data_IF_885595364881
#
_entry.id   IF_885595364881
#
_cell.length_a   1.000
_cell.length_b   1.000
_cell.length_c   1.000
_cell.angle_alpha   90.00
_cell.angle_beta   90.00
_cell.angle_gamma   90.00
#
_symmetry.space_group_name_H-M   'P 1'
#
loop_
_entity.id
_entity.type
_entity.pdbx_description
1 polymer ?
#
# COMPACT_ATOMS: atom_id res chain seq x y z
N UNK A 1 22.50 19.65 47.47
CA UNK A 1 23.20 18.58 46.28
C UNK A 1 21.74 17.82 45.03
N UNK A 2 22.20 18.65 43.69
CA UNK A 2 20.71 17.92 42.72
C UNK A 2 21.19 16.93 42.21
N UNK A 3 20.78 15.37 41.74
CA UNK A 3 20.78 14.77 41.41
C UNK A 3 20.20 15.12 39.37
N UNK A 4 21.18 14.81 38.67
CA UNK A 4 20.86 14.81 37.45
C UNK A 4 19.61 13.68 36.89
N UNK A 5 18.94 13.72 36.46
CA UNK A 5 18.25 12.40 35.45
C UNK A 5 18.93 12.13 34.74
N UNK A 6 19.76 10.74 34.88
CA UNK A 6 20.32 10.07 33.08
C UNK A 6 19.29 9.92 31.92
N UNK A 7 19.90 10.62 31.35
CA UNK A 7 18.89 10.37 30.28
C UNK A 7 20.31 9.82 28.61
N UNK A 8 20.01 8.40 28.60
CA UNK A 8 21.07 7.81 28.11
C UNK A 8 20.32 6.27 27.52
N UNK A 9 19.49 6.36 26.61
CA UNK A 9 18.99 4.98 26.00
C UNK A 9 18.26 5.03 24.37
N UNK A 10 18.55 6.40 24.07
CA UNK A 10 17.16 6.51 22.67
C UNK A 10 17.92 7.18 21.91
N UNK A 11 19.31 7.21 21.99
CA UNK A 11 20.25 7.69 20.87
C UNK A 11 20.94 6.40 20.09
N UNK A 12 20.89 5.25 20.17
CA UNK A 12 21.50 4.09 19.56
C UNK A 12 20.56 3.51 18.31
N UNK A 13 18.91 3.63 18.52
CA UNK A 13 18.15 2.84 17.68
C UNK A 13 17.88 3.78 16.70
N UNK A 14 17.88 5.23 16.64
CA UNK A 14 17.58 5.93 15.28
C UNK A 14 18.60 5.98 14.37
N UNK A 15 19.96 5.78 14.89
CA UNK A 15 20.97 5.99 14.12
C UNK A 15 20.75 4.70 13.42
N UNK A 16 20.91 3.38 13.46
CA UNK A 16 20.97 2.59 12.90
C UNK A 16 20.11 2.18 11.64
N UNK A 17 18.81 2.77 11.93
CA UNK A 17 17.29 3.14 10.80
C UNK A 17 17.78 3.81 9.78
N UNK A 18 18.51 4.57 9.86
CA UNK A 18 18.63 5.95 9.10
C UNK A 18 19.45 5.28 7.78
N UNK A 19 20.96 5.07 8.77
CA UNK A 19 21.96 4.43 8.02
C UNK A 19 21.79 2.93 7.28
N UNK A 20 20.78 2.31 7.49
CA UNK A 20 19.85 0.92 6.58
C UNK A 20 19.52 1.61 5.86
N UNK A 21 18.70 2.36 5.66
CA UNK A 21 18.14 3.13 4.37
C UNK A 21 18.99 3.81 3.70
N UNK A 22 20.24 4.90 3.79
CA UNK A 22 20.93 5.09 3.65
C UNK A 22 21.56 3.96 2.33
N UNK A 23 22.41 2.81 3.17
CA UNK A 23 23.09 2.17 2.67
C UNK A 23 21.69 0.89 1.34
N UNK A 24 20.65 1.16 2.14
CA UNK A 24 19.79 0.82 0.37
C UNK A 24 19.29 0.96 -0.65
N UNK A 25 19.34 2.70 -0.30
CA UNK A 25 18.78 3.70 -1.57
C UNK A 25 20.48 3.57 -2.43
N UNK A 26 21.47 3.29 -2.15
CA UNK A 26 22.57 3.16 -2.76
C UNK A 26 23.16 2.40 -3.17
N UNK A 27 22.60 1.44 -3.23
CA UNK A 27 22.68 -0.41 -3.08
C UNK A 27 22.62 -0.23 -4.71
N UNK A 28 24.07 -0.73 -5.80
CA UNK A 28 23.95 -1.73 -6.93
C UNK A 28 22.86 -2.76 -6.79
N UNK A 29 22.37 -3.23 -6.14
CA UNK A 29 21.88 -4.71 -6.05
C UNK A 29 21.25 -4.28 -4.91
N UNK A 30 20.19 -5.21 -4.90
CA UNK A 30 18.80 -5.16 -3.53
C UNK A 30 19.32 -5.92 -2.56
N UNK A 31 19.65 -5.37 -1.43
CA UNK A 31 19.64 -6.24 -0.38
C UNK A 31 18.98 -7.39 0.26
N UNK A 32 19.32 -8.20 1.04
CA UNK A 32 18.45 -9.23 1.43
C UNK A 32 18.24 -9.03 3.34
N UNK A 33 16.62 -9.00 3.43
CA UNK A 33 16.02 -8.49 4.77
C UNK A 33 16.49 -9.96 5.50
N UNK A 34 17.24 -9.73 6.50
CA UNK A 34 17.59 -11.54 7.96
C UNK A 34 18.29 -11.98 6.63
N UNK A 35 17.98 -13.02 7.42
CA UNK A 35 18.50 -14.27 6.88
C UNK A 35 18.01 -15.40 5.78
N UNK A 36 17.91 -15.59 4.64
CA UNK A 36 17.27 -16.59 3.56
C UNK A 36 18.27 -17.87 3.26
N UNK A 37 17.32 -19.11 4.07
CA UNK A 37 18.37 -20.14 3.73
C UNK A 37 18.49 -20.44 2.27
N UNK A 38 19.65 -21.44 1.60
CA UNK A 38 19.78 -21.84 0.04
C UNK A 38 18.80 -22.36 -0.21
N UNK A 39 18.02 -23.54 0.32
CA UNK A 39 16.94 -24.27 -0.03
C UNK A 39 15.44 -23.47 -0.11
N UNK A 40 15.88 -22.42 0.61
CA UNK A 40 14.40 -21.75 0.28
C UNK A 40 14.48 -20.58 -1.41
N UNK A 41 15.67 -20.58 -1.40
CA UNK A 41 16.38 -19.63 -2.78
C UNK A 41 15.80 -20.39 -3.85
N UNK A 42 16.66 -22.23 -3.12
CA UNK A 42 15.98 -22.97 -4.48
C UNK A 42 14.43 -23.39 -4.70
N UNK A 43 13.87 -23.19 -3.70
CA UNK A 43 12.36 -23.52 -3.71
C UNK A 43 11.53 -22.98 -4.39
N UNK A 44 11.56 -21.64 -4.52
CA UNK A 44 10.91 -20.26 -5.60
C UNK A 44 10.97 -20.94 -6.57
N UNK A 45 9.73 -20.42 -7.41
CA UNK A 45 9.94 -20.43 -9.01
C UNK A 45 10.99 -19.67 -9.70
N UNK A 46 12.07 -20.51 -9.59
CA UNK A 46 12.77 -20.00 -10.42
C UNK A 46 13.45 -19.43 -11.99
N UNK A 47 11.98 -19.93 -12.52
CA UNK A 47 11.98 -19.57 -13.43
C UNK A 47 11.21 -18.67 -14.17
N UNK A 48 10.70 -17.91 -13.03
CA UNK A 48 9.55 -16.16 -12.83
C UNK A 48 10.70 -15.22 -12.75
N UNK A 49 11.45 -15.67 -11.20
CA UNK A 49 12.33 -14.82 -10.52
C UNK A 49 13.41 -14.10 -11.61
N UNK A 50 13.51 -12.72 -11.80
CA UNK A 50 14.36 -11.84 -12.29
C UNK A 50 15.62 -12.27 -11.28
N UNK A 51 17.09 -11.36 -12.32
CA UNK A 51 18.05 -11.02 -11.28
C UNK A 51 18.17 -9.40 -10.67
N UNK A 52 18.56 -10.09 -9.54
CA UNK A 52 18.46 -8.81 -8.52
C UNK A 52 18.55 -7.25 -8.91
N UNK A 53 19.61 -7.11 -9.97
CA UNK A 53 19.78 -5.93 -10.89
C UNK A 53 18.41 -5.68 -11.39
N UNK A 54 17.81 -6.57 -12.10
CA UNK A 54 16.60 -6.17 -13.28
C UNK A 54 15.65 -5.50 -12.28
N UNK A 55 15.73 -5.97 -10.93
CA UNK A 55 14.46 -5.45 -10.43
C UNK A 55 14.63 -3.79 -10.22
N UNK A 56 16.21 -3.19 -10.19
CA UNK A 56 16.02 -2.09 -9.54
C UNK A 56 15.54 -1.30 -11.20
N UNK A 57 15.41 -2.04 -12.64
CA UNK A 57 14.69 -1.45 -13.94
C UNK A 57 13.15 -0.80 -13.26
N UNK A 58 12.55 -1.45 -12.52
CA UNK A 58 10.96 -1.23 -11.93
C UNK A 58 10.90 -0.12 -12.04
N UNK A 59 9.85 0.56 -12.62
CA UNK A 59 9.56 2.15 -12.47
C UNK A 59 9.40 2.21 -11.04
N UNK A 60 9.35 3.40 -10.20
CA UNK A 60 8.99 3.71 -8.95
C UNK A 60 7.62 3.80 -8.79
N UNK A 61 7.10 4.61 -10.06
CA UNK A 61 5.62 5.00 -10.13
C UNK A 61 5.28 3.55 -10.26
N UNK A 62 5.83 2.26 -10.66
CA UNK A 62 4.81 0.96 -10.15
C UNK A 62 4.65 0.74 -8.85
N UNK A 63 5.95 0.82 -8.19
CA UNK A 63 5.86 0.44 -6.83
C UNK A 63 4.98 1.03 -5.81
N UNK A 64 5.26 2.74 -6.21
CA UNK A 64 4.03 3.39 -5.42
C UNK A 64 2.79 3.11 -5.98
N UNK A 65 2.55 2.70 -6.97
CA UNK A 65 1.03 2.43 -7.18
C UNK A 65 0.47 0.94 -6.24
N UNK A 66 1.54 0.16 -6.53
CA UNK A 66 1.62 -1.08 -5.94
C UNK A 66 1.34 -0.85 -4.58
N UNK A 67 1.95 -0.34 -3.55
CA UNK A 67 1.82 0.06 -2.53
C UNK A 67 0.23 0.82 -1.80
N UNK A 68 0.05 1.56 -2.71
CA UNK A 68 -1.69 2.17 -2.60
C UNK A 68 -2.41 1.07 -3.03
N UNK A 69 -2.17 -0.20 -3.74
CA UNK A 69 -3.21 -1.46 -3.78
C UNK A 69 -3.25 -2.28 -2.80
N UNK A 70 -1.94 -2.29 -2.24
CA UNK A 70 -1.82 -3.29 -1.06
C UNK A 70 -2.36 -2.31 0.13
N UNK A 71 -2.01 -1.24 0.33
CA UNK A 71 -2.97 -0.23 1.23
C UNK A 71 -4.28 -0.53 0.89
N UNK A 72 -4.89 -0.47 0.05
CA UNK A 72 -6.88 -0.66 -0.17
C UNK A 72 -6.88 -2.61 0.38
N UNK A 73 -6.17 -3.37 -0.98
CA UNK A 73 -7.22 -4.55 -1.11
C UNK A 73 -6.24 -6.04 -0.12
N UNK A 74 -4.71 -5.20 0.26
CA UNK A 74 -3.60 -5.88 0.37
C UNK A 74 -3.68 -6.17 1.88
N UNK A 75 -2.86 -7.60 2.40
CA UNK A 75 -2.52 -7.43 3.85
C UNK A 75 -1.20 -8.38 3.74
N UNK A 76 -0.40 -7.99 4.63
CA UNK A 76 0.63 -9.17 5.28
C UNK A 76 0.27 -9.66 6.87
N UNK A 77 0.35 -11.24 6.06
CA UNK A 77 -0.22 -11.99 7.23
C UNK A 77 1.23 -12.55 7.93
N UNK A 78 0.88 -12.71 9.17
CA UNK A 78 1.85 -13.41 10.28
C UNK A 78 1.30 -14.06 10.99
N UNK A 79 1.41 -15.59 10.38
CA UNK A 79 0.86 -16.78 11.30
C UNK A 79 1.54 -17.57 11.88
N UNK A 80 1.04 -18.24 12.73
CA UNK A 80 1.84 -19.46 13.37
C UNK A 80 1.17 -20.97 12.85
N UNK A 81 2.32 -21.88 12.28
CA UNK A 81 2.23 -22.87 11.60
C UNK A 81 1.77 -24.04 12.63
N UNK A 82 1.14 -25.38 12.16
CA UNK A 82 0.88 -26.38 13.30
C UNK A 82 2.30 -26.55 13.99
N UNK A 83 3.93 -26.73 13.98
CA UNK A 83 4.69 -27.00 14.12
C UNK A 83 5.50 -25.50 15.02
N UNK A 84 4.46 -24.77 14.99
CA UNK A 84 4.64 -23.49 15.83
C UNK A 84 5.77 -22.42 15.35
N UNK A 85 6.44 -22.78 13.88
CA UNK A 85 6.93 -21.55 13.45
C UNK A 85 6.21 -20.79 12.68
N UNK A 86 6.70 -19.30 12.51
CA UNK A 86 6.30 -18.49 12.08
C UNK A 86 6.33 -18.30 10.48
N UNK A 87 5.01 -18.02 9.42
CA UNK A 87 5.25 -18.17 8.69
C UNK A 87 4.56 -16.41 8.04
N UNK A 88 5.08 -15.73 7.13
CA UNK A 88 5.13 -14.41 6.44
C UNK A 88 4.07 -14.73 5.10
N UNK A 89 3.44 -13.83 4.57
CA UNK A 89 3.23 -13.49 3.15
C UNK A 89 2.53 -12.52 2.80
N UNK A 90 2.33 -11.82 1.66
CA UNK A 90 1.86 -10.41 1.49
C UNK A 90 0.44 -11.25 0.66
N UNK A 91 -0.72 -10.84 0.73
CA UNK A 91 -1.60 -11.23 0.07
C UNK A 91 -2.53 -10.13 -0.77
N UNK A 92 -2.52 -9.97 -1.81
CA UNK A 92 -3.74 -9.01 -2.74
C UNK A 92 -5.07 -9.62 -2.75
N UNK A 93 -5.97 -9.84 -2.36
CA UNK A 93 -7.00 -10.35 -2.11
C UNK A 93 -8.20 -9.39 -2.69
N UNK A 94 -8.77 -9.44 -4.25
CA UNK A 94 -9.80 -8.97 -5.36
C UNK A 94 -11.14 -10.04 -5.54
N UNK A 95 -11.84 -8.98 -6.31
CA UNK A 95 -12.99 -9.69 -6.72
C UNK A 95 -12.52 -10.97 -8.39
N UNK A 96 -13.38 -12.28 -8.56
CA UNK A 96 -12.79 -12.55 -9.45
C UNK A 96 -12.61 -12.31 -10.69
N UNK A 97 -13.31 -11.49 -11.07
CA UNK A 97 -13.79 -10.58 -12.21
C UNK A 97 -12.66 -9.47 -12.45
N UNK A 98 -11.82 -9.11 -11.56
CA UNK A 98 -10.67 -8.29 -11.74
C UNK A 98 -9.21 -8.88 -11.52
N UNK A 99 -9.10 -10.46 -11.84
CA UNK A 99 -8.21 -11.32 -11.99
C UNK A 99 -6.74 -10.70 -12.59
N UNK A 100 -6.83 -9.94 -13.98
CA UNK A 100 -5.75 -9.02 -14.55
C UNK A 100 -5.19 -8.09 -13.88
N UNK A 101 -6.22 -7.86 -12.81
CA UNK A 101 -5.40 -6.99 -11.85
C UNK A 101 -3.69 -7.16 -11.48
N UNK A 102 -4.25 -8.33 -10.85
CA UNK A 102 -3.15 -9.29 -9.76
C UNK A 102 -2.20 -10.10 -10.81
N UNK A 103 -3.05 -10.68 -12.64
CA UNK A 103 -1.80 -10.85 -13.56
C UNK A 103 -1.11 -9.86 -13.98
N UNK A 104 -1.48 -8.27 -14.26
CA UNK A 104 -0.68 -7.09 -14.84
C UNK A 104 0.41 -7.42 -13.34
N UNK A 105 0.31 -6.96 -11.96
CA UNK A 105 1.16 -6.68 -11.19
C UNK A 105 2.20 -8.35 -11.01
N UNK A 106 1.49 -9.25 -11.17
CA UNK A 106 2.73 -10.60 -11.47
C UNK A 106 3.49 -10.75 -12.62
N UNK A 107 2.70 -10.22 -13.57
CA UNK A 107 3.95 -10.14 -14.89
C UNK A 107 4.79 -8.82 -14.70
N UNK A 108 4.70 -7.70 -13.84
CA UNK A 108 5.76 -6.77 -13.89
C UNK A 108 7.11 -7.21 -12.57
N UNK A 109 6.16 -7.89 -11.70
CA UNK A 109 7.28 -8.01 -10.56
C UNK A 109 7.77 -9.40 -11.31
N UNK A 110 7.13 -10.14 -11.39
CA UNK A 110 7.50 -11.77 -11.89
C UNK A 110 7.89 -12.71 -10.65
N UNK A 111 6.81 -12.04 -9.05
CA UNK A 111 6.77 -12.67 -7.84
C UNK A 111 5.64 -12.88 -7.79
N UNK A 112 5.31 -14.08 -6.73
CA UNK A 112 4.16 -14.86 -6.04
C UNK A 112 3.18 -15.49 -6.89
N UNK A 113 2.35 -15.74 -6.61
CA UNK A 113 1.18 -16.94 -7.39
C UNK A 113 0.11 -16.40 -7.24
N UNK A 114 -0.90 -15.79 -8.60
CA UNK A 114 -1.87 -15.83 -8.31
C UNK A 114 -2.57 -17.46 -8.81
N UNK A 115 -4.20 -17.12 -7.24
CA UNK A 115 -4.60 -18.41 -6.92
C UNK A 115 -6.07 -17.55 -7.30
N UNK A 116 -6.64 -18.94 -7.73
CA UNK A 116 -8.12 -18.35 -7.64
C UNK A 116 -9.18 -19.62 -6.94
N UNK A 117 -10.15 -18.62 -5.96
CA UNK A 117 -11.00 -19.33 -5.20
C UNK A 117 -12.25 -18.93 -6.01
N UNK A 118 -13.01 -19.77 -6.37
CA UNK A 118 -14.20 -19.91 -6.74
C UNK A 118 -15.55 -20.24 -6.28
N UNK A 119 -15.68 -19.37 -5.04
CA UNK A 119 -17.05 -19.54 -4.10
C UNK A 119 -17.90 -19.10 -4.74
N UNK A 120 -19.06 -19.55 -4.69
CA UNK A 120 -20.50 -19.50 -4.89
C UNK A 120 -21.20 -18.01 -4.88
N UNK A 121 -20.78 -17.94 -3.63
CA UNK A 121 -21.33 -16.18 -3.22
C UNK A 121 -20.04 -14.69 -3.56
N UNK A 122 -18.94 -15.18 -3.22
CA UNK A 122 -17.77 -14.33 -3.27
C UNK A 122 -16.52 -14.81 -3.90
N UNK A 123 -17.07 -14.73 -5.41
CA UNK A 123 -15.67 -15.59 -6.16
C UNK A 123 -14.26 -14.60 -5.89
N UNK A 124 -13.53 -15.02 -5.34
CA UNK A 124 -11.96 -14.52 -5.11
C UNK A 124 -11.06 -14.71 -5.83
N UNK A 125 -10.08 -13.86 -6.14
CA UNK A 125 -8.81 -14.31 -6.53
C UNK A 125 -7.44 -13.19 -5.92
N UNK A 126 -6.47 -14.10 -5.54
CA UNK A 126 -5.29 -13.59 -4.61
C UNK A 126 -4.20 -13.74 -5.15
N UNK A 127 -3.25 -12.35 -5.18
CA UNK A 127 -2.21 -12.86 -5.29
C UNK A 127 -1.35 -13.00 -4.16
N UNK A 128 -0.50 -13.91 -3.82
CA UNK A 128 0.13 -14.52 -2.41
C UNK A 128 2.41 -14.05 -2.98
N UNK A 129 2.67 -13.38 -2.39
CA UNK A 129 3.63 -13.64 -2.41
C UNK A 129 4.29 -13.88 -1.34
N UNK A 130 5.73 -14.44 -1.07
CA UNK A 130 5.68 -15.45 0.01
C UNK A 130 7.07 -14.82 0.80
N UNK A 131 7.30 -15.30 1.73
CA UNK A 131 8.19 -14.33 2.79
C UNK A 131 9.84 -14.58 2.02
N UNK A 132 10.04 -15.68 1.31
CA UNK A 132 11.41 -15.64 0.55
C UNK A 132 11.05 -14.43 -0.44
N UNK A 133 10.40 -13.93 -1.37
CA UNK A 133 10.53 -13.30 -2.42
C UNK A 133 10.17 -11.72 -1.52
N UNK A 134 8.90 -11.42 -0.09
CA UNK A 134 9.40 -10.43 0.33
C UNK A 134 10.94 -9.84 0.98
N UNK A 135 11.80 -10.99 1.24
CA UNK A 135 12.82 -11.08 2.31
C UNK A 135 13.70 -10.20 1.16
N UNK A 136 13.93 -10.83 0.04
CA UNK A 136 14.87 -10.87 -1.30
C UNK A 136 14.43 -9.67 -2.34
N UNK A 137 13.21 -9.26 -2.31
CA UNK A 137 12.66 -8.65 -3.63
C UNK A 137 11.23 -7.24 -3.16
N UNK A 138 10.78 -7.92 -2.74
CA UNK A 138 9.46 -6.74 -2.68
C UNK A 138 9.77 -5.60 -1.57
N UNK A 139 10.29 -5.97 -0.37
CA UNK A 139 10.75 -5.03 0.84
C UNK A 139 11.59 -4.69 0.73
N UNK A 140 13.18 -5.01 0.04
CA UNK A 140 13.88 -4.24 -0.22
C UNK A 140 13.65 -3.13 -1.60
N UNK A 141 13.04 -3.43 -2.31
CA UNK A 141 12.37 -2.03 -3.34
C UNK A 141 11.81 -1.27 -2.92
N UNK A 142 10.79 -1.05 -1.76
CA UNK A 142 10.09 -0.52 -1.31
C UNK A 142 11.16 0.30 -0.28
N UNK A 143 12.12 -0.20 0.33
CA UNK A 143 13.45 0.92 1.12
C UNK A 143 14.01 1.20 -0.06
N UNK A 144 14.89 1.48 -1.00
CA UNK A 144 15.29 1.42 -2.05
C UNK A 144 14.44 2.60 -2.78
N UNK A 145 13.32 2.69 -2.72
CA UNK A 145 12.34 3.90 -3.31
C UNK A 145 12.03 4.62 -2.13
N UNK A 146 12.00 4.11 -0.77
CA UNK A 146 11.80 5.43 0.21
C UNK A 146 10.48 4.85 0.10
N UNK A 147 9.58 4.33 -0.32
CA UNK A 147 8.05 3.83 -0.56
C UNK A 147 8.10 3.23 0.35
N UNK A 148 6.41 3.57 1.56
CA UNK A 148 6.21 2.95 2.77
C UNK A 148 4.57 2.77 2.47
N UNK A 149 3.71 2.38 3.43
CA UNK A 149 2.71 2.03 3.83
C UNK A 149 1.67 3.66 4.15
N UNK A 150 0.66 3.43 3.76
CA UNK A 150 0.74 5.03 4.39
C UNK A 150 -1.08 4.94 4.95
N UNK A 151 -1.43 3.77 4.88
CA UNK A 151 -2.40 3.44 6.34
C UNK A 151 -2.04 2.89 7.61
N UNK A 152 -2.27 2.88 8.81
CA UNK A 152 -1.91 2.49 10.18
C UNK A 152 -1.64 0.77 9.88
N UNK A 153 -2.66 0.36 9.39
CA UNK A 153 -2.62 -1.52 9.58
C UNK A 153 -1.93 -1.89 9.07
N UNK A 154 -1.64 -1.26 7.69
CA UNK A 154 -0.63 -1.85 7.01
C UNK A 154 0.80 -1.58 7.10
N UNK A 155 0.93 -0.18 7.66
CA UNK A 155 2.19 -0.27 8.12
C UNK A 155 2.54 -1.07 9.44
N UNK A 156 1.77 -0.91 10.32
CA UNK A 156 1.60 -1.84 11.70
C UNK A 156 2.29 -3.28 11.00
N UNK A 157 1.86 -3.86 10.25
CA UNK A 157 1.87 -5.20 9.14
C UNK A 157 3.08 -4.89 9.12
N UNK A 158 3.88 -4.45 8.44
CA UNK A 158 5.29 -3.76 7.49
C UNK A 158 6.28 -4.25 8.84
N UNK A 159 6.21 -3.11 9.69
CA UNK A 159 7.07 -3.27 10.99
C UNK A 159 7.30 -4.09 11.54
N UNK A 160 5.79 -4.96 11.99
CA UNK A 160 6.61 -6.55 12.68
C UNK A 160 6.75 -7.41 11.96
N UNK A 161 6.78 -7.20 10.62
CA UNK A 161 7.48 -8.27 9.39
C UNK A 161 8.61 -7.99 9.41
N UNK A 162 8.99 -6.60 9.27
CA UNK A 162 10.34 -6.14 9.19
C UNK A 162 10.89 -6.58 10.54
N UNK A 163 10.63 -6.55 11.77
CA UNK A 163 11.39 -6.79 12.98
C UNK A 163 11.57 -8.55 12.98
N UNK A 164 10.73 -9.29 12.84
CA UNK A 164 10.89 -10.50 12.50
C UNK A 164 11.67 -10.90 11.80
N UNK A 165 11.85 -10.59 10.62
CA UNK A 165 12.79 -10.68 8.96
C UNK A 165 14.34 -10.30 9.61
N UNK A 166 14.54 -9.02 10.25
CA UNK A 166 15.69 -8.37 10.59
C UNK A 166 16.55 -9.36 12.01
N UNK A 167 15.80 -9.44 13.16
CA UNK A 167 16.10 -10.48 14.30
C UNK A 167 16.04 -11.76 13.91
N UNK A 168 15.91 -12.38 12.45
CA UNK A 168 16.28 -14.00 12.43
C UNK A 168 15.14 -14.44 13.15
N UNK A 169 14.00 -14.28 13.78
CA UNK A 169 12.78 -14.72 15.28
C UNK A 169 12.08 -15.81 13.75
N UNK A 170 12.20 -17.16 14.31
CA UNK A 170 11.42 -18.32 13.51
C UNK A 170 10.22 -18.90 14.27
N UNK A 171 10.51 -18.81 15.66
CA UNK A 171 9.40 -19.67 16.57
C UNK A 171 8.16 -18.41 16.53
N UNK A 172 6.65 -18.81 16.88
CA UNK A 172 6.43 -17.62 16.96
C UNK A 172 6.00 -17.50 18.24
N UNK A 173 6.18 -17.95 19.14
CA UNK A 173 6.31 -17.69 20.36
C UNK A 173 7.15 -16.55 21.00
N UNK A 174 8.60 -16.42 20.21
CA UNK A 174 9.11 -15.68 20.20
C UNK A 174 8.50 -14.21 19.87
N UNK A 175 7.34 -13.87 19.18
CA UNK A 175 6.69 -12.38 18.70
C UNK A 175 6.38 -12.16 20.80
N UNK A 176 6.59 -11.30 20.77
CA UNK A 176 5.70 -11.05 22.14
C UNK A 176 4.34 -10.81 22.43
N UNK A 177 3.49 -11.55 23.24
CA UNK A 177 2.13 -11.07 22.60
C UNK A 177 1.52 -10.03 22.46
N UNK A 178 1.97 -9.49 23.21
CA UNK A 178 1.49 -7.69 23.12
C UNK A 178 1.47 -7.36 21.55
N UNK A 179 2.77 -7.73 20.61
CA UNK A 179 2.34 -7.57 19.39
C UNK A 179 2.07 -9.11 18.24
N UNK A 180 1.32 -9.91 19.00
CA UNK A 180 0.91 -11.31 18.40
C UNK A 180 -0.46 -10.34 17.39
N UNK A 181 -1.17 -9.91 16.76
CA UNK A 181 -2.17 -9.99 16.06
C UNK A 181 -3.04 -10.81 16.16
N UNK A 182 -3.67 -10.70 17.78
CA UNK A 182 -4.23 -12.05 17.62
C UNK A 182 -5.60 -11.44 17.32
N UNK A 183 -5.98 -12.22 15.79
CA UNK A 183 -7.32 -12.37 14.98
C UNK A 183 -8.52 -12.35 16.11
N UNK A 184 -9.29 -11.09 16.40
CA UNK A 184 -10.74 -11.27 16.26
C UNK A 184 -11.50 -10.17 16.30
N UNK A 185 -10.84 -9.00 17.73
CA UNK A 185 -11.06 -7.45 17.11
C UNK A 185 -10.14 -6.40 16.71
N UNK A 186 -10.74 -6.17 15.80
CA UNK A 186 -10.20 -4.95 14.60
C UNK A 186 -10.68 -3.74 15.39
N UNK A 187 -10.16 -3.54 16.69
CA UNK A 187 -9.75 -2.47 17.64
C UNK A 187 -8.86 -1.58 17.62
N UNK A 188 -7.65 -0.65 17.10
CA UNK A 188 -6.90 0.07 16.24
C UNK A 188 -5.41 -1.09 18.01
N UNK A 189 -4.55 -0.88 17.45
CA UNK A 189 -3.33 -1.49 17.95
C UNK A 189 -3.78 -0.65 19.42
N UNK A 190 -4.38 -0.74 20.82
CA UNK A 190 -4.00 -0.15 21.58
C UNK A 190 -2.94 0.60 21.91
N UNK A 191 -2.39 2.05 21.99
CA UNK A 191 -1.14 2.83 21.67
C UNK A 191 0.41 1.88 22.53
N UNK A 192 0.03 1.16 23.52
CA UNK A 192 1.24 0.71 24.17
C UNK A 192 1.62 -0.25 23.74
N UNK A 193 1.43 -1.31 23.01
CA UNK A 193 2.04 -2.46 22.53
C UNK A 193 2.77 -2.02 20.92
N UNK A 194 2.60 -0.66 20.30
CA UNK A 194 3.46 -0.62 18.99
C UNK A 194 4.33 0.21 19.58
N UNK A 195 4.84 0.45 20.93
CA UNK A 195 5.94 1.59 21.63
C UNK A 195 6.92 0.85 21.61
N UNK A 196 6.75 -0.45 21.39
CA UNK A 196 8.25 -1.81 21.34
C UNK A 196 8.56 -2.20 19.87
N UNK A 197 8.14 -1.69 18.76
CA UNK A 197 8.88 -2.26 17.38
C UNK A 197 9.05 -0.66 17.31
N UNK A 198 10.24 -0.63 16.52
CA UNK A 198 10.58 0.60 15.91
C UNK A 198 10.14 0.71 14.76
N UNK A 199 9.31 1.81 14.40
CA UNK A 199 8.69 2.00 12.95
C UNK A 199 9.81 2.67 12.34
N UNK A 200 9.91 2.03 10.75
CA UNK A 200 10.68 2.26 9.59
C UNK A 200 10.94 3.94 9.13
N UNK A 201 9.48 4.04 9.19
CA UNK A 201 8.75 5.49 8.42
C UNK A 201 8.15 5.88 9.30
N UNK A 202 8.30 6.95 9.50
CA UNK A 202 6.95 7.91 10.17
C UNK A 202 5.78 8.13 9.17
N UNK A 203 4.51 7.93 9.74
CA UNK A 203 3.89 8.83 8.89
C UNK A 203 3.51 10.23 9.13
N UNK A 204 3.51 10.87 7.75
CA UNK A 204 3.40 12.38 7.70
C UNK A 204 2.06 13.00 8.72
N UNK A 205 2.68 13.99 9.53
CA UNK A 205 2.11 14.29 10.75
C UNK A 205 1.24 15.97 10.18
N UNK A 206 0.98 16.06 8.64
CA UNK A 206 0.24 17.23 8.16
C UNK A 206 -0.28 16.91 7.01
N UNK A 207 -1.50 17.13 6.30
CA UNK A 207 -1.79 16.74 5.14
C UNK A 207 -1.02 17.15 4.24
N UNK A 208 -0.12 18.34 4.34
CA UNK A 208 0.56 19.20 3.29
C UNK A 208 1.91 18.04 2.75
N UNK A 209 2.52 17.77 4.18
CA UNK A 209 3.75 16.51 4.30
C UNK A 209 2.77 15.26 3.69
N UNK A 210 2.01 14.53 3.79
CA UNK A 210 1.31 13.88 2.72
C UNK A 210 1.57 13.95 1.09
N UNK A 211 1.05 14.89 0.76
CA UNK A 211 1.03 15.64 -0.29
C UNK A 211 2.60 15.83 -1.11
N UNK A 212 3.16 15.99 -0.20
CA UNK A 212 4.74 16.34 -0.10
C UNK A 212 5.74 15.10 -0.64
N UNK A 213 5.08 13.80 -0.42
CA UNK A 213 5.70 12.43 -0.48
C UNK A 213 6.20 12.73 -2.02
N UNK A 214 7.15 12.10 -2.59
CA UNK A 214 7.64 12.34 -3.84
C UNK A 214 6.67 11.01 -4.80
N UNK A 215 5.89 9.73 -4.20
CA UNK A 215 5.88 8.72 -4.19
C UNK A 215 3.56 8.84 -4.48
N UNK A 216 3.38 9.78 -3.30
CA UNK A 216 2.15 9.88 -2.84
C UNK A 216 1.05 9.93 -4.23
N UNK A 217 1.47 10.60 -5.38
CA UNK A 217 0.29 10.77 -6.86
C UNK A 217 0.24 9.31 -6.76
N UNK A 218 1.42 8.61 -7.40
CA UNK A 218 1.13 7.01 -7.79
C UNK A 218 0.47 6.08 -7.37
N UNK A 219 0.72 6.35 -5.54
CA UNK A 219 0.07 5.64 -4.48
C UNK A 219 -1.28 5.64 -4.77
N UNK A 220 -1.94 7.26 -4.87
CA UNK A 220 -3.03 7.38 -4.68
C UNK A 220 -4.04 6.64 -6.29
N UNK A 221 -3.02 6.51 -7.35
CA UNK A 221 -3.95 5.58 -8.21
C UNK A 221 -3.61 4.26 -7.61
N UNK A 222 -2.84 3.77 -7.28
CA UNK A 222 -3.02 2.56 -6.61
C UNK A 222 -3.93 2.45 -5.48
N UNK A 223 -4.26 3.34 -4.85
CA UNK A 223 -5.43 3.29 -3.70
C UNK A 223 -6.93 3.92 -4.56
N UNK A 224 -6.65 4.13 -5.44
CA UNK A 224 -8.28 4.17 -6.10
C UNK A 224 -8.57 2.51 -6.98
N UNK A 225 -7.32 1.78 -7.33
CA UNK A 225 -8.06 0.27 -7.83
C UNK A 225 -8.66 -0.14 -6.85
N UNK A 226 -8.36 0.21 -5.28
CA UNK A 226 -9.12 -0.48 -4.29
C UNK A 226 -9.92 -0.04 -3.92
N UNK A 227 -10.19 1.73 -3.49
CA UNK A 227 -10.90 2.60 -2.76
C UNK A 227 -12.08 3.27 -3.22
N UNK A 228 -11.28 3.35 -4.36
CA UNK A 228 -11.56 4.43 -5.18
C UNK A 228 -13.29 4.19 -6.19
N UNK A 229 -14.10 5.15 -6.83
CA UNK A 229 -15.16 4.65 -7.25
C UNK A 229 -15.15 5.87 -8.18
N UNK A 230 -15.63 5.96 -9.45
CA UNK A 230 -15.95 6.61 -10.58
C UNK A 230 -17.70 6.32 -10.84
N UNK A 231 -18.60 7.24 -10.88
CA UNK A 231 -20.15 7.17 -11.00
C UNK A 231 -20.39 8.31 -11.51
N UNK A 232 -21.56 8.21 -12.00
CA UNK A 232 -22.91 8.94 -12.26
C UNK A 232 -24.01 8.89 -11.01
N UNK A 233 -24.34 10.07 -10.30
CA UNK A 233 -25.83 9.90 -9.40
C UNK A 233 -26.77 9.88 -9.43
N UNK A 234 -27.55 10.05 -9.19
CA UNK A 234 -28.89 9.82 -9.69
C UNK A 234 -29.73 11.29 -10.17
N UNK A 235 -29.35 12.21 -9.35
CA UNK A 235 -29.00 13.60 -10.20
C UNK A 235 -28.18 13.77 -11.68
N UNK A 236 -27.77 12.85 -12.41
CA UNK A 236 -26.98 12.75 -13.44
C UNK A 236 -25.47 13.57 -13.21
N UNK A 237 -25.45 14.15 -11.76
CA UNK A 237 -23.55 14.17 -11.67
C UNK A 237 -22.65 12.88 -11.73
N UNK A 238 -21.47 13.07 -12.82
CA UNK A 238 -20.65 12.76 -12.37
C UNK A 238 -19.81 12.75 -11.08
N UNK A 239 -19.57 11.86 -10.01
CA UNK A 239 -18.62 11.69 -9.17
C UNK A 239 -17.66 10.83 -9.37
N UNK A 240 -16.56 11.29 -8.52
CA UNK A 240 -15.38 10.39 -7.82
C UNK A 240 -15.43 10.71 -6.26
N UNK A 241 -15.18 9.41 -6.09
CA UNK A 241 -14.71 9.04 -4.17
C UNK A 241 -13.48 8.34 -3.70
N UNK A 242 -13.49 8.48 -2.75
CA UNK A 242 -12.25 7.94 -2.41
C UNK A 242 -12.93 7.51 -0.86
N UNK A 243 -12.80 6.36 -0.58
CA UNK A 243 -13.62 5.84 0.94
C UNK A 243 -12.94 4.76 1.83
N UNK A 244 -12.47 5.52 2.91
CA UNK A 244 -11.55 4.13 3.80
C UNK A 244 -12.11 4.27 5.91
N UNK A 245 -11.54 3.75 6.41
CA UNK A 245 -11.28 3.94 8.01
C UNK A 245 -10.44 5.36 8.13
N UNK A 246 -11.32 5.54 8.98
CA UNK A 246 -10.54 7.05 9.67
C UNK A 246 -9.44 7.81 9.57
N UNK A 247 -8.60 8.09 8.62
CA UNK A 247 -7.14 8.74 8.74
C UNK A 247 -7.64 10.08 7.63
N UNK A 248 -6.97 10.94 8.67
CA UNK A 248 -7.85 12.99 8.39
C UNK A 248 -6.95 13.40 8.44
N UNK A 249 -5.44 12.87 8.18
CA UNK A 249 -4.36 13.81 7.84
C UNK A 249 -4.34 13.37 6.22
N UNK A 250 -4.16 11.92 5.99
CA UNK A 250 -4.60 11.42 4.78
C UNK A 250 -5.13 11.82 3.92
N UNK A 251 -6.72 12.05 4.31
CA UNK A 251 -8.02 12.30 3.21
C UNK A 251 -8.03 14.02 3.20
N UNK A 252 -7.35 14.64 3.90
CA UNK A 252 -6.88 15.97 4.18
C UNK A 252 -6.07 16.03 2.47
N UNK A 253 -5.21 15.27 2.53
CA UNK A 253 -4.24 15.36 1.59
C UNK A 253 -4.14 14.78 0.08
N UNK A 254 -5.87 14.68 0.18
CA UNK A 254 -6.84 14.18 -0.95
C UNK A 254 -7.12 16.03 -1.33
N UNK A 255 -7.67 16.67 -0.80
CA UNK A 255 -7.90 17.85 -0.75
C UNK A 255 -7.05 18.66 -1.92
N UNK A 256 -5.57 18.51 -1.17
CA UNK A 256 -4.35 19.35 -2.04
C UNK A 256 -4.17 18.88 -3.18
N UNK A 257 -4.10 17.62 -3.18
CA UNK A 257 -4.10 17.05 -4.52
C UNK A 257 -4.80 17.31 -5.57
N UNK A 258 -6.31 17.20 -5.59
CA UNK A 258 -7.27 17.25 -6.07
C UNK A 258 -8.28 18.98 -6.22
N UNK A 259 -7.39 19.94 -5.48
CA UNK A 259 -6.97 21.11 -5.11
C UNK A 259 -9.08 21.68 -5.09
N UNK A 260 -9.22 21.50 -4.24
CA UNK A 260 -10.76 21.12 -3.79
C UNK A 260 -10.62 21.46 -2.30
N UNK A 261 -11.78 22.70 -1.87
CA UNK A 261 -12.25 22.32 -0.50
C UNK A 261 -13.39 22.03 0.19
N UNK A 262 -14.12 20.94 -0.96
CA UNK A 262 -14.97 20.16 -0.11
C UNK A 262 -14.87 19.42 1.28
N UNK A 263 -15.51 19.30 1.55
CA UNK A 263 -15.33 18.95 3.30
C UNK A 263 -15.37 17.33 3.31
N UNK A 264 -14.41 16.64 3.98
CA UNK A 264 -14.34 15.01 4.24
C UNK A 264 -15.30 14.81 5.27
N UNK A 265 -16.08 14.25 4.54
CA UNK A 265 -17.08 13.24 5.06
C UNK A 265 -16.50 12.15 6.20
N UNK A 266 -17.25 12.12 7.22
CA UNK A 266 -17.14 11.15 8.19
C UNK A 266 -17.77 9.75 8.57
N UNK A 267 -18.37 8.56 8.13
CA UNK A 267 -19.60 8.10 7.88
C UNK A 267 -19.10 7.71 9.22
N UNK A 268 -20.42 7.65 10.39
CA UNK A 268 -20.51 7.29 11.76
C UNK A 268 -19.40 7.19 12.54
N UNK A 269 -18.37 8.28 12.43
CA UNK A 269 -17.20 8.02 13.09
C UNK A 269 -16.14 7.04 12.73
N UNK A 270 -16.43 6.60 11.68
CA UNK A 270 -15.67 5.67 11.48
C UNK A 270 -14.55 5.30 10.07
N UNK A 271 -15.27 5.89 9.00
CA UNK A 271 -14.85 5.85 7.92
C UNK A 271 -14.56 7.60 7.60
N UNK A 272 -13.80 7.70 6.40
CA UNK A 272 -13.47 8.70 6.08
C UNK A 272 -13.75 9.14 4.40
N UNK A 273 -14.33 9.90 4.03
CA UNK A 273 -15.10 9.86 2.46
C UNK A 273 -14.75 11.43 1.88
N UNK A 274 -13.94 11.05 0.65
CA UNK A 274 -13.50 12.31 -0.28
C UNK A 274 -14.46 12.00 -1.55
N UNK A 275 -15.46 13.19 -2.00
CA UNK A 275 -16.23 12.47 -2.91
C UNK A 275 -16.28 14.40 -3.52
N UNK A 276 -16.29 14.44 -4.71
CA UNK A 276 -15.92 15.46 -5.83
C UNK A 276 -17.13 15.32 -7.31
N UNK A 277 -17.74 16.63 -7.09
CA UNK A 277 -18.83 16.05 -8.45
C UNK A 277 -18.65 17.89 -8.81
N UNK A 278 -18.20 18.66 -8.93
CA UNK A 278 -18.48 19.97 -9.27
C UNK A 278 -17.58 19.71 -10.72
N UNK A 279 -17.94 20.78 -11.74
CA UNK A 279 -17.38 20.17 -13.10
C UNK A 279 -15.44 20.97 -12.89
N UNK A 280 -15.03 22.14 -11.94
CA UNK A 280 -13.90 22.22 -12.01
C UNK A 280 -13.29 20.90 -11.31
N UNK A 281 -13.51 20.43 -9.95
CA UNK A 281 -12.93 19.59 -9.54
C UNK A 281 -13.11 18.38 -10.41
N UNK A 282 -14.22 17.78 -11.58
CA UNK A 282 -13.72 16.84 -12.36
C UNK A 282 -13.33 17.16 -13.46
N UNK A 283 -12.84 18.23 -13.77
CA UNK A 283 -11.45 18.03 -14.58
C UNK A 283 -10.32 17.70 -14.24
N UNK A 284 -10.51 18.01 -12.81
CA UNK A 284 -9.23 18.14 -12.06
C UNK A 284 -9.00 16.89 -11.91
N UNK A 285 -10.08 15.61 -11.79
CA UNK A 285 -9.68 14.21 -11.53
C UNK A 285 -9.39 13.85 -13.14
N UNK A 286 -9.69 14.15 -14.25
CA UNK A 286 -9.47 13.54 -15.33
C UNK A 286 -8.07 14.09 -15.80
N UNK A 287 -7.60 15.42 -15.00
CA UNK A 287 -6.11 15.73 -15.48
C UNK A 287 -5.49 14.87 -14.77
N UNK A 288 -6.03 14.29 -13.88
CA UNK A 288 -4.76 13.92 -12.65
C UNK A 288 -4.76 12.22 -13.39
N UNK A 289 -5.81 11.33 -13.48
CA UNK A 289 -5.78 9.69 -13.86
C UNK A 289 -5.21 10.19 -15.78
N UNK A 290 -5.34 11.37 -16.29
CA UNK A 290 -5.33 11.12 -17.82
C UNK A 290 -4.06 12.01 -18.50
N UNK A 291 -3.90 12.64 -17.98
CA UNK A 291 -2.95 13.70 -18.11
C UNK A 291 -1.85 14.17 -17.57
N UNK A 292 -1.57 13.31 -16.15
CA UNK A 292 -0.46 13.64 -15.46
C UNK A 292 0.57 12.93 -15.25
N UNK A 293 0.68 12.09 -16.26
CA UNK A 293 1.53 10.93 -17.05
C UNK A 293 1.72 10.08 -15.54
N UNK A 294 0.94 9.80 -14.73
CA UNK A 294 1.18 9.24 -13.25
C UNK A 294 0.55 7.66 -13.92
N UNK A 295 1.44 6.82 -13.44
CA UNK A 295 0.69 5.31 -13.86
C UNK A 295 -0.92 5.36 -14.07
N UNK A 296 -1.01 4.49 -14.79
CA UNK A 296 -2.45 3.94 -15.70
C UNK A 296 -2.99 3.45 -14.33
N UNK A 297 -4.49 3.86 -14.44
CA UNK A 297 -5.59 2.73 -14.23
C UNK A 297 -5.59 1.50 -14.70
N UNK A 298 -5.97 0.37 -13.72
CA UNK A 298 -6.05 -0.78 -14.52
C UNK A 298 -6.79 -1.98 -14.17
N UNK A 299 -7.31 -2.86 -15.21
CA UNK A 299 -8.29 -4.01 -15.06
C UNK A 299 -9.70 -3.52 -14.86
N UNK A 300 -10.36 -4.04 -13.96
CA UNK A 300 -12.10 -3.33 -13.70
C UNK A 300 -12.06 -1.73 -13.54
N UNK A 301 -10.72 -1.12 -12.11
CA UNK A 301 -10.84 0.41 -12.26
C UNK A 301 -10.92 0.99 -13.15
N UNK A 302 -10.08 0.90 -14.33
CA UNK A 302 -10.09 1.50 -15.42
C UNK A 302 -11.35 1.32 -16.82
N UNK A 303 -11.83 0.09 -16.52
CA UNK A 303 -12.80 0.14 -17.70
C UNK A 303 -14.04 0.57 -16.65
N UNK A 304 -14.22 0.89 -15.72
CA UNK A 304 -14.96 1.69 -15.19
C UNK A 304 -14.82 3.60 -15.19
N UNK A 305 -13.45 3.55 -14.98
CA UNK A 305 -13.23 4.97 -15.18
C UNK A 305 -13.48 5.78 -17.05
N UNK A 306 -12.94 4.97 -18.23
CA UNK A 306 -12.96 4.94 -19.32
C UNK A 306 -15.11 4.68 -19.86
N UNK A 307 -15.36 4.04 -18.75
CA UNK A 307 -17.38 4.06 -19.20
C UNK A 307 -17.38 5.05 -18.25
N UNK A 308 -17.31 5.98 -17.60
CA UNK A 308 -17.57 7.27 -16.86
C UNK A 308 -17.01 8.25 -17.64
N UNK A 309 -15.94 8.33 -18.44
CA UNK A 309 -15.52 9.18 -18.99
C UNK A 309 -16.40 9.64 -20.33
N UNK A 310 -17.12 8.32 -21.09
CA UNK A 310 -17.87 8.41 -22.36
C UNK A 310 -19.01 8.91 -21.73
N UNK A 311 -20.00 8.47 -20.55
CA UNK A 311 -21.23 9.27 -19.93
C UNK A 311 -21.01 10.58 -19.72
N UNK A 312 -19.71 11.27 -19.06
CA UNK A 312 -19.78 12.76 -19.19
C UNK A 312 -19.68 13.38 -20.08
N UNK A 313 -18.49 12.86 -20.93
CA UNK A 313 -18.64 13.58 -22.83
C UNK A 313 -20.43 13.81 -23.61
N UNK A 314 -21.08 12.71 -22.68
CA UNK A 314 -22.31 12.88 -22.89
C UNK A 314 -23.22 13.96 -22.81
N UNK A 315 -22.72 14.60 -21.36
CA UNK A 315 -23.51 15.11 -20.17
C UNK A 315 -23.85 16.31 -20.82
N UNK A 316 -25.39 16.96 -20.24
CA UNK A 316 -24.74 18.58 -20.96
C UNK A 316 -24.24 19.71 -20.22
N UNK A 317 -23.97 18.57 -19.00
CA UNK A 317 -22.99 19.71 -18.03
C UNK A 317 -21.25 19.28 -17.78
N UNK A 318 -20.75 18.27 -17.76
CA UNK A 318 -19.20 18.07 -18.25
C UNK A 318 -18.89 17.67 -19.76
N UNK A 319 -19.64 17.94 -20.47
CA UNK A 319 -19.61 17.19 -22.09
C UNK A 319 -18.63 18.51 -22.79
N UNK A 320 -18.17 20.11 -22.50
CA UNK A 320 -17.25 20.38 -22.75
C UNK A 320 -15.90 20.32 -21.77
N UNK A 321 -15.79 19.85 -20.97
CA UNK A 321 -14.50 18.97 -20.30
C UNK A 321 -13.74 19.10 -21.61
N UNK A 322 -12.11 18.86 -20.72
CA UNK A 322 -11.09 18.58 -21.27
C UNK A 322 -10.61 16.86 -21.32
N UNK A 323 -11.41 16.09 -22.09
CA UNK A 323 -10.86 14.62 -22.22
C UNK A 323 -10.04 13.93 -22.64
N UNK A 324 -9.31 13.06 -22.51
CA UNK A 324 -8.50 12.12 -23.20
C UNK A 324 -8.80 11.81 -24.44
N UNK A 325 -8.29 11.68 -26.02
CA UNK A 325 -8.46 10.61 -27.01
C UNK A 325 -9.25 9.58 -26.68
#
# INVERSE_FOLDING_TARGET
MSAIPWVGQDIVESKNTTEYFTIVATALMLPTIGTVSVHALKKGNKNLRLDKKEYLSIPSSFIAFLAGVIDGDGYIQITRTTKGFITIKLVISIHLEDISTLEYIQSVLKLGKVSIYRDHKSPTCKLIINRTDLQEVLFPLLLHHGIFFLTDTRRAQFDLAMFILKDDKKVYDQIPASLSLRERDASPLRGDAMKEIPTLFELPKTASDYANLAFFKNWIVGFTISEGSFFVKKNNDGCFQLKQRVHVMLFEAFKLVFETNRKIDTEKGLYNQFAVSSKADIQTVINFFSFSGFHPLIGLKNIQYLKWLTVLRNSSRYGNLNFPE
#
